data_IF_346047047947
#
_entry.id   IF_346047047947
#
_cell.length_a   1.000
_cell.length_b   1.000
_cell.length_c   1.000
_cell.angle_alpha   90.00
_cell.angle_beta   90.00
_cell.angle_gamma   90.00
#
_symmetry.space_group_name_H-M   'P 1'
#
loop_
_entity.id
_entity.type
_entity.pdbx_description
1 polymer ?
#
# COMPACT_ATOMS: atom_id res chain seq x y z
N UNK A 1 16.73 -2.99 -31.70
CA UNK A 1 16.97 -3.60 -30.95
C UNK A 1 16.68 -3.29 -29.43
N UNK A 2 16.98 -1.79 -29.35
CA UNK A 2 16.49 -0.81 -28.60
C UNK A 2 15.24 -0.52 -28.21
N UNK A 3 14.32 -0.56 -29.20
CA UNK A 3 12.95 -0.43 -28.99
C UNK A 3 12.12 -0.98 -27.90
N UNK A 4 12.68 -2.07 -27.85
CA UNK A 4 11.47 -3.41 -26.73
C UNK A 4 11.68 -2.83 -25.56
N UNK A 5 12.43 -2.04 -25.16
CA UNK A 5 12.69 -1.57 -23.61
C UNK A 5 11.71 -0.22 -23.38
N UNK A 6 11.55 0.48 -24.58
CA UNK A 6 10.73 1.71 -24.39
C UNK A 6 9.56 1.06 -24.64
N UNK A 7 8.79 0.44 -25.55
CA UNK A 7 7.75 -0.17 -26.02
C UNK A 7 7.14 -1.00 -24.38
N UNK A 8 8.00 -1.28 -23.85
CA UNK A 8 7.50 -1.99 -22.69
C UNK A 8 7.29 -1.20 -21.45
N UNK A 9 8.00 0.00 -21.15
CA UNK A 9 7.88 0.95 -20.10
C UNK A 9 6.65 1.89 -20.95
N UNK A 10 5.85 2.34 -22.18
CA UNK A 10 4.95 2.82 -22.88
C UNK A 10 3.64 2.34 -22.47
N UNK A 11 3.89 0.71 -22.39
CA UNK A 11 2.72 -0.46 -22.22
C UNK A 11 2.01 -0.39 -20.94
N UNK A 12 3.35 -0.40 -19.88
CA UNK A 12 3.25 -0.17 -18.52
C UNK A 12 2.36 0.96 -17.93
N UNK A 13 2.77 2.23 -18.57
CA UNK A 13 2.00 3.25 -18.19
C UNK A 13 0.62 3.50 -18.80
N UNK A 14 0.63 2.90 -20.24
CA UNK A 14 -0.90 2.82 -20.28
C UNK A 14 -1.83 2.27 -19.64
N UNK A 15 -1.59 0.46 -19.63
CA UNK A 15 -1.87 0.08 -18.54
C UNK A 15 -2.02 0.41 -16.93
N UNK A 16 -1.57 1.33 -16.50
CA UNK A 16 -1.64 1.67 -15.53
C UNK A 16 -2.85 2.96 -15.48
N UNK A 17 -2.38 3.88 -16.32
CA UNK A 17 -3.41 4.47 -16.53
C UNK A 17 -5.14 4.14 -16.55
N UNK A 18 -5.03 3.08 -17.65
CA UNK A 18 -6.48 2.39 -17.43
C UNK A 18 -7.06 1.77 -16.55
N UNK A 19 -6.43 2.29 -15.18
CA UNK A 19 -6.98 1.49 -14.45
C UNK A 19 -6.60 -0.18 -13.67
N UNK A 20 -6.09 -0.64 -14.82
CA UNK A 20 -5.50 -2.31 -14.56
C UNK A 20 -5.04 -2.54 -12.81
N UNK A 21 -5.13 -3.52 -12.74
CA UNK A 21 -4.57 -3.85 -11.37
C UNK A 21 -3.16 -3.85 -11.32
N UNK A 22 -2.03 -3.27 -10.96
CA UNK A 22 -0.74 -2.98 -11.09
C UNK A 22 0.10 -4.63 -10.85
N UNK A 23 -0.26 -5.20 -10.41
CA UNK A 23 0.31 -6.60 -10.21
C UNK A 23 -0.02 -7.07 -11.51
N UNK A 24 -0.86 -7.36 -12.21
CA UNK A 24 -1.61 -8.09 -13.69
C UNK A 24 -0.60 -7.22 -14.62
N UNK A 25 -0.93 -5.39 -14.24
CA UNK A 25 -0.07 -4.44 -15.51
C UNK A 25 1.65 -4.72 -15.60
N UNK A 26 2.26 -5.34 -14.22
CA UNK A 26 3.32 -5.20 -14.11
C UNK A 26 4.21 -6.62 -14.29
N UNK A 27 3.75 -7.66 -14.06
CA UNK A 27 3.82 -9.00 -14.19
C UNK A 27 3.66 -9.35 -15.67
N UNK A 28 2.47 -9.46 -16.04
CA UNK A 28 1.87 -9.30 -17.28
C UNK A 28 3.00 -8.75 -19.08
N UNK A 29 2.85 -7.61 -18.08
CA UNK A 29 3.72 -7.05 -19.53
C UNK A 29 5.23 -7.35 -19.60
N UNK A 30 5.84 -7.45 -18.16
CA UNK A 30 7.39 -8.07 -17.96
C UNK A 30 7.23 -9.73 -18.91
N UNK A 31 6.10 -9.92 -18.63
CA UNK A 31 6.28 -11.51 -19.02
C UNK A 31 6.03 -11.89 -20.56
N UNK A 32 4.91 -10.98 -21.38
CA UNK A 32 5.12 -10.63 -22.74
C UNK A 32 5.94 -9.82 -23.87
N UNK A 33 6.99 -9.10 -22.59
CA UNK A 33 7.47 -8.64 -23.79
C UNK A 33 9.18 -9.36 -23.72
N UNK A 34 9.17 -10.13 -22.20
CA UNK A 34 10.66 -11.33 -22.13
C UNK A 34 9.89 -12.17 -23.48
N UNK A 35 9.08 -12.79 -23.70
CA UNK A 35 8.68 -14.18 -24.28
C UNK A 35 9.20 -13.21 -25.83
N UNK A 36 8.54 -12.14 -26.35
CA UNK A 36 8.86 -11.46 -27.79
C UNK A 36 10.69 -11.01 -27.24
N UNK A 37 11.17 -10.85 -26.47
CA UNK A 37 12.96 -10.66 -26.24
C UNK A 37 13.42 -11.94 -26.77
N UNK A 38 12.89 -13.06 -25.92
CA UNK A 38 13.62 -14.54 -26.41
C UNK A 38 13.57 -14.97 -27.77
N UNK A 39 12.24 -14.30 -28.21
CA UNK A 39 11.84 -15.16 -29.74
C UNK A 39 13.09 -14.19 -30.58
N UNK A 40 12.62 -12.80 -30.59
CA UNK A 40 13.71 -11.96 -30.96
C UNK A 40 14.88 -11.67 -31.02
N UNK A 41 15.99 -12.55 -30.16
CA UNK A 41 16.96 -12.87 -29.62
C UNK A 41 17.81 -11.95 -28.65
N UNK A 42 16.82 -11.02 -28.23
CA UNK A 42 17.05 -9.78 -27.39
C UNK A 42 17.73 -9.75 -26.17
N UNK A 43 16.63 -11.20 -25.53
CA UNK A 43 16.49 -11.55 -24.23
C UNK A 43 17.16 -13.38 -24.14
N UNK A 44 17.45 -13.19 -23.23
CA UNK A 44 18.47 -14.72 -22.83
C UNK A 44 17.51 -15.36 -21.68
N UNK A 45 16.58 -16.52 -22.06
CA UNK A 45 15.50 -17.01 -21.80
C UNK A 45 16.08 -17.88 -19.96
N UNK A 46 17.67 -17.79 -19.80
CA UNK A 46 17.91 -18.26 -18.54
C UNK A 46 17.67 -17.11 -17.44
N UNK A 47 17.59 -16.43 -17.51
CA UNK A 47 16.58 -15.04 -16.81
C UNK A 47 15.40 -15.26 -16.67
N UNK A 48 14.75 -16.09 -17.17
CA UNK A 48 13.27 -16.55 -16.31
C UNK A 48 13.26 -17.51 -15.64
N UNK A 49 14.40 -18.18 -15.58
CA UNK A 49 14.33 -19.80 -14.59
C UNK A 49 14.93 -19.07 -13.43
N UNK A 50 15.50 -17.73 -13.25
CA UNK A 50 15.64 -17.13 -11.87
C UNK A 50 14.67 -16.17 -10.83
N UNK A 51 13.29 -16.31 -11.72
CA UNK A 51 12.00 -15.75 -11.47
C UNK A 51 11.25 -16.46 -10.53
N UNK A 52 11.68 -17.69 -10.54
CA UNK A 52 10.87 -18.69 -9.37
C UNK A 52 11.94 -18.47 -7.97
N UNK A 53 12.96 -18.44 -8.09
CA UNK A 53 13.45 -18.42 -6.99
C UNK A 53 13.82 -16.61 -6.31
N UNK A 54 13.70 -15.59 -6.99
CA UNK A 54 12.82 -14.56 -6.99
C UNK A 54 11.79 -14.14 -6.01
N UNK A 55 10.79 -14.92 -6.55
CA UNK A 55 9.75 -15.19 -5.90
C UNK A 55 8.86 -15.89 -4.41
N UNK A 56 10.18 -16.42 -4.41
CA UNK A 56 10.47 -17.32 -3.40
C UNK A 56 10.75 -16.76 -2.14
N UNK A 57 11.96 -16.07 -2.79
CA UNK A 57 12.65 -15.25 -2.13
C UNK A 57 11.99 -13.61 -1.48
N UNK A 58 11.11 -13.37 -1.99
CA UNK A 58 9.75 -12.70 -1.83
C UNK A 58 8.88 -12.92 -0.82
N UNK A 59 8.62 -14.03 -0.90
CA UNK A 59 7.75 -14.57 -0.20
C UNK A 59 8.24 -15.25 1.29
N UNK A 60 9.55 -15.38 1.12
CA UNK A 60 9.95 -15.51 2.62
C UNK A 60 10.93 -14.24 3.08
N UNK A 61 10.23 -12.95 2.56
CA UNK A 61 10.82 -11.65 3.22
C UNK A 61 10.28 -11.86 4.44
N UNK A 62 11.12 -11.79 5.93
CA UNK A 62 10.86 -11.03 6.95
C UNK A 62 9.76 -9.98 7.17
N UNK A 63 10.12 -9.14 6.73
CA UNK A 63 9.21 -7.71 5.99
C UNK A 63 7.87 -8.23 6.18
N UNK A 64 7.46 -8.83 5.35
CA UNK A 64 5.72 -9.76 4.86
C UNK A 64 5.43 -9.91 6.19
N UNK A 65 6.04 -10.64 6.98
CA UNK A 65 5.45 -10.99 8.52
C UNK A 65 4.97 -9.84 9.07
N UNK A 66 5.56 -8.43 8.83
CA UNK A 66 5.18 -7.44 9.86
C UNK A 66 3.83 -7.45 9.32
N UNK A 67 3.15 -7.16 8.38
CA UNK A 67 2.01 -6.91 7.60
C UNK A 67 0.89 -7.83 8.39
N UNK A 68 0.59 -8.81 8.27
CA UNK A 68 -0.18 -9.61 9.47
C UNK A 68 -0.22 -8.99 10.60
N UNK A 69 0.76 -8.76 11.55
CA UNK A 69 1.25 -8.45 12.82
C UNK A 69 0.63 -7.07 13.13
N UNK A 70 1.13 -6.07 12.29
CA UNK A 70 0.73 -5.23 12.31
C UNK A 70 -1.66 -4.85 11.72
N UNK A 71 -1.95 -5.63 11.02
CA UNK A 71 -3.34 -5.73 11.09
C UNK A 71 -3.58 -6.45 12.30
N UNK A 72 -3.38 -7.39 12.98
CA UNK A 72 -3.21 -8.05 14.16
C UNK A 72 -3.53 -6.88 15.41
N UNK A 73 -2.42 -5.98 15.21
CA UNK A 73 -2.18 -5.03 16.52
C UNK A 73 -3.29 -3.76 16.04
N UNK A 74 -3.40 -3.72 14.68
CA UNK A 74 -4.50 -2.70 14.23
C UNK A 74 -5.90 -3.05 14.84
N UNK A 75 -6.30 -4.16 14.83
CA UNK A 75 -7.62 -4.82 15.17
C UNK A 75 -7.38 -5.07 17.02
N UNK A 76 -6.63 -5.55 17.65
CA UNK A 76 -6.34 -5.60 18.63
C UNK A 76 -6.60 -3.76 19.52
N UNK A 77 -6.12 -3.33 19.36
CA UNK A 77 -6.66 -1.50 19.26
C UNK A 77 -7.71 -0.83 19.07
N UNK A 78 -8.32 -1.38 18.25
CA UNK A 78 -9.74 -0.87 17.47
C UNK A 78 -10.55 -1.50 19.11
N UNK A 79 -10.51 -3.13 19.02
CA UNK A 79 -11.34 -3.80 19.82
C UNK A 79 -10.68 -3.24 21.55
N UNK A 80 -10.06 -2.83 21.94
CA UNK A 80 -9.63 -2.00 23.08
C UNK A 80 -10.15 -1.11 23.74
N UNK A 81 -10.45 -0.34 22.58
CA UNK A 81 -11.64 1.19 22.51
C UNK A 81 -9.87 2.07 23.06
N UNK A 82 -9.16 1.78 22.66
CA UNK A 82 -7.56 2.93 22.86
C UNK A 82 -7.75 3.45 21.95
N UNK A 83 -7.66 3.20 20.59
CA UNK A 83 -8.15 4.07 19.77
C UNK A 83 -8.32 5.23 19.73
N UNK A 84 -9.95 5.06 19.95
CA UNK A 84 -11.10 5.54 20.61
C UNK A 84 -10.91 6.83 21.11
N UNK A 85 -10.08 6.38 22.74
CA UNK A 85 -9.73 7.31 23.43
C UNK A 85 -8.70 8.06 22.86
N UNK A 86 -7.50 7.82 22.68
CA UNK A 86 -6.28 8.35 22.13
C UNK A 86 -6.88 9.85 21.07
N UNK A 87 -7.85 9.17 19.93
CA UNK A 87 -8.50 10.25 18.74
C UNK A 87 -9.14 11.48 19.90
N UNK A 88 -9.86 11.05 20.66
CA UNK A 88 -10.79 11.68 21.68
C UNK A 88 -10.06 12.88 22.14
N UNK A 89 -9.20 12.34 22.91
CA UNK A 89 -7.91 12.88 23.39
C UNK A 89 -7.11 14.50 22.65
N UNK A 90 -6.75 13.88 21.12
CA UNK A 90 -6.08 14.41 20.66
C UNK A 90 -6.78 15.53 19.71
N UNK A 91 -7.61 15.11 19.84
CA UNK A 91 -8.95 16.16 19.63
C UNK A 91 -9.77 17.18 20.30
N UNK A 92 -9.20 16.68 21.73
CA UNK A 92 -9.74 17.39 22.41
C UNK A 92 -8.47 18.82 22.45
N UNK A 93 -7.29 17.92 22.27
CA UNK A 93 -6.38 18.75 22.09
C UNK A 93 -6.30 20.08 20.87
N UNK A 94 -6.73 20.07 19.93
CA UNK A 94 -7.17 20.09 18.86
C UNK A 94 -8.34 20.94 18.64
N UNK A 95 -9.21 21.17 19.73
CA UNK A 95 -10.95 21.07 19.49
C UNK A 95 -11.60 22.56 19.53
N UNK A 96 -10.51 23.04 19.01
CA UNK A 96 -10.56 24.80 18.91
C UNK A 96 -10.71 25.10 17.44
N UNK A 97 -10.17 24.23 17.01
CA UNK A 97 -10.01 24.20 15.27
C UNK A 97 -11.11 23.57 14.56
N UNK A 98 -11.79 24.56 13.13
CA UNK A 98 -12.85 23.72 12.51
C UNK A 98 -11.60 22.57 12.23
N UNK A 99 -12.46 21.23 12.47
CA UNK A 99 -11.50 19.91 11.81
C UNK A 99 -10.65 19.51 12.38
N UNK A 100 -10.25 19.75 13.94
CA UNK A 100 -9.40 19.47 14.90
C UNK A 100 -9.31 17.62 14.56
N UNK A 101 -10.12 16.59 14.44
CA UNK A 101 -10.33 15.24 14.69
C UNK A 101 -9.49 15.36 13.72
N UNK A 102 -9.77 15.47 12.03
CA UNK A 102 -8.69 15.47 10.86
C UNK A 102 -6.96 15.38 11.15
N UNK A 103 -6.72 16.87 11.55
CA UNK A 103 -5.77 17.16 11.89
C UNK A 103 -4.86 16.03 12.58
N UNK A 104 -6.02 15.65 13.87
CA UNK A 104 -5.03 14.27 14.56
C UNK A 104 -4.94 13.40 14.06
N UNK A 105 -6.13 12.94 13.36
CA UNK A 105 -5.81 11.42 12.22
C UNK A 105 -4.75 11.88 11.57
N UNK A 106 -4.32 12.89 10.60
CA UNK A 106 -3.46 12.84 9.79
C UNK A 106 -1.68 13.07 10.54
N UNK A 107 -1.95 13.52 11.60
CA UNK A 107 0.10 13.83 12.73
C UNK A 107 -0.01 12.38 12.88
N UNK A 108 -1.25 11.67 13.88
CA UNK A 108 -0.81 9.98 14.56
C UNK A 108 -0.75 9.40 13.25
N UNK A 109 -1.46 9.20 11.89
CA UNK A 109 -1.36 8.68 11.21
C UNK A 109 0.28 8.97 10.31
N UNK A 110 0.56 9.70 10.35
CA UNK A 110 2.07 10.47 9.78
C UNK A 110 3.54 10.09 10.66
N UNK A 111 2.95 10.41 12.05
CA UNK A 111 3.93 9.41 13.34
C UNK A 111 3.77 7.96 12.97
N UNK A 112 3.07 7.05 12.71
CA UNK A 112 2.77 5.89 12.40
C UNK A 112 3.58 5.59 11.45
N UNK A 113 3.33 6.08 10.54
CA UNK A 113 3.83 6.40 9.03
C UNK A 113 5.22 6.20 8.82
N UNK A 114 5.57 7.36 9.22
CA UNK A 114 7.02 7.20 9.52
C UNK A 114 7.80 6.28 10.35
N UNK A 115 7.36 6.07 11.47
CA UNK A 115 8.14 5.09 12.46
C UNK A 115 8.01 3.30 11.39
N UNK A 116 7.06 2.96 11.11
CA UNK A 116 6.79 1.51 10.27
C UNK A 116 7.73 1.56 8.84
N UNK A 117 7.49 2.43 8.23
CA UNK A 117 8.28 2.27 7.06
C UNK A 117 7.02 1.86 5.81
N UNK A 118 5.90 1.12 6.14
CA UNK A 118 5.43 0.37 5.34
C UNK A 118 4.11 0.85 5.38
N UNK A 119 3.87 1.33 3.73
CA UNK A 119 2.48 2.18 3.84
C UNK A 119 1.37 1.44 3.54
N UNK A 120 1.10 0.44 3.17
CA UNK A 120 0.05 -0.59 2.73
C UNK A 120 -0.21 -0.99 4.19
N UNK A 121 0.47 -1.53 5.34
CA UNK A 121 -0.02 -1.89 6.39
C UNK A 121 -0.31 -0.48 7.48
N UNK A 122 -0.06 0.23 7.52
CA UNK A 122 -0.19 1.55 8.01
C UNK A 122 -1.63 2.28 7.86
N UNK A 123 -2.02 2.40 6.60
CA UNK A 123 -3.37 2.91 6.04
C UNK A 123 -4.41 2.00 6.06
N UNK A 124 -3.96 0.42 6.57
CA UNK A 124 -5.17 -0.66 6.67
C UNK A 124 -5.40 -0.16 8.49
N UNK A 125 -4.25 0.08 9.33
CA UNK A 125 -4.45 0.03 10.50
C UNK A 125 -5.31 1.18 10.52
N UNK A 126 -4.60 2.57 10.45
CA UNK A 126 -5.09 4.14 10.30
C UNK A 126 -6.93 4.12 10.08
N UNK A 127 -7.30 3.19 8.85
CA UNK A 127 -7.97 3.07 8.30
C UNK A 127 -9.48 2.56 9.17
N UNK A 128 -8.92 1.01 10.03
CA UNK A 128 -9.57 0.63 10.64
C UNK A 128 -9.79 1.20 12.33
N UNK A 129 -9.01 2.19 12.62
CA UNK A 129 -8.96 2.86 13.63
C UNK A 129 -9.60 4.10 13.53
N UNK A 130 -9.39 5.05 12.80
CA UNK A 130 -10.13 6.22 12.50
C UNK A 130 -11.47 6.57 11.72
N UNK A 131 -11.72 5.48 10.89
CA UNK A 131 -12.98 5.70 10.27
C UNK A 131 -14.45 5.52 11.16
N UNK A 132 -14.57 4.80 12.22
CA UNK A 132 -15.34 4.27 12.99
C UNK A 132 -15.33 5.92 13.99
N UNK A 133 -14.24 6.54 14.17
CA UNK A 133 -14.26 7.86 15.18
C UNK A 133 -15.15 9.05 14.52
N UNK A 134 -14.35 9.02 13.26
CA UNK A 134 -14.80 10.23 11.98
C UNK A 134 -16.32 9.79 11.66
N UNK A 135 -16.67 9.10 11.34
CA UNK A 135 -17.84 8.89 11.16
C UNK A 135 -19.46 8.85 12.59
N UNK A 136 -19.07 8.42 13.58
CA UNK A 136 -19.49 8.88 14.96
C UNK A 136 -19.73 10.17 14.82
N UNK A 137 -18.45 11.42 14.63
CA UNK A 137 -18.68 12.59 14.65
C UNK A 137 -18.95 13.32 13.52
N UNK A 138 -19.64 12.68 12.55
CA UNK A 138 -20.56 13.64 11.88
C UNK A 138 -19.72 13.56 10.46
N UNK A 139 -18.46 13.18 10.39
CA UNK A 139 -17.58 13.26 8.69
C UNK A 139 -18.94 12.52 7.53
N UNK A 140 -18.55 12.87 6.85
CA UNK A 140 -18.85 12.43 5.16
C UNK A 140 -17.77 11.43 4.88
N UNK A 141 -18.73 9.68 4.64
CA UNK A 141 -17.70 8.69 4.31
C UNK A 141 -16.63 9.08 2.87
N UNK A 142 -16.86 10.01 2.44
CA UNK A 142 -15.92 10.97 1.67
C UNK A 142 -14.53 11.23 1.84
N UNK A 143 -14.67 11.82 3.21
CA UNK A 143 -13.81 12.32 4.38
C UNK A 143 -13.27 11.85 5.34
N UNK A 144 -13.79 10.86 5.69
CA UNK A 144 -13.39 10.35 6.31
C UNK A 144 -12.50 8.86 6.03
#
# INVERSE_FOLDING_TARGET
MEWISLFLFLSVIVLLLAGFPVAFSLGGTALIFAFVGVIGGSFEAPFLSALPSRIFGIMNNEMLVAVPLFVFMGVTLERAHIAEELLETLSSLFGSLRGGLGISVMLVGMLLAASTGIVGATVVTMGLLSLPTMLKRGYSAEIA
#
